data_IF_379744091637
#
_entry.id   IF_379744091637
#
_cell.length_a   1.000
_cell.length_b   1.000
_cell.length_c   1.000
_cell.angle_alpha   90.00
_cell.angle_beta   90.00
_cell.angle_gamma   90.00
#
_symmetry.space_group_name_H-M   'P 1'
#
loop_
_entity.id
_entity.type
_entity.pdbx_description
1 polymer ?
#
# COMPACT_ATOMS: atom_id res chain seq x y z
N UNK A 1 -14.74 10.30 -13.91
CA UNK A 1 -13.32 9.33 -14.25
C UNK A 1 -13.24 8.31 -13.23
N UNK A 2 -13.25 6.87 -13.27
CA UNK A 2 -12.81 6.39 -12.20
C UNK A 2 -11.28 6.49 -11.88
N UNK A 3 -11.12 6.66 -10.80
CA UNK A 3 -9.41 6.69 -10.56
C UNK A 3 -9.04 4.78 -10.30
N UNK A 4 -8.42 4.37 -11.31
CA UNK A 4 -7.54 3.04 -10.72
C UNK A 4 -6.70 2.84 -9.73
N UNK A 5 -7.32 2.13 -8.81
CA UNK A 5 -6.64 2.10 -7.14
C UNK A 5 -5.51 1.51 -7.61
N UNK A 6 -5.01 0.76 -8.79
CA UNK A 6 -3.83 0.25 -9.07
C UNK A 6 -2.85 0.70 -9.59
N UNK A 7 -3.37 1.96 -9.98
CA UNK A 7 -2.31 3.32 -10.58
C UNK A 7 -2.05 4.10 -9.37
N UNK A 8 -2.94 4.01 -8.21
CA UNK A 8 -2.27 4.93 -6.76
C UNK A 8 -1.21 4.27 -6.52
N UNK A 9 -0.99 2.96 -6.01
CA UNK A 9 -0.38 2.39 -5.03
C UNK A 9 0.96 1.88 -6.16
N UNK A 10 2.32 2.41 -5.96
CA UNK A 10 3.51 1.94 -6.62
C UNK A 10 4.63 1.82 -5.76
N UNK A 11 5.73 1.30 -6.14
CA UNK A 11 7.17 1.15 -5.69
C UNK A 11 7.74 1.93 -6.05
N UNK A 12 8.66 2.85 -5.20
CA UNK A 12 10.00 4.00 -5.43
C UNK A 12 10.94 3.81 -4.41
N UNK A 13 11.83 3.72 -4.80
CA UNK A 13 13.09 3.69 -4.12
C UNK A 13 13.18 2.44 -3.11
N UNK A 14 12.48 1.48 -2.95
CA UNK A 14 11.90 0.02 -2.29
C UNK A 14 10.82 0.61 -0.78
N UNK A 15 10.27 1.59 -1.09
CA UNK A 15 9.07 1.87 -0.38
C UNK A 15 7.72 2.13 -1.32
N UNK A 16 6.75 1.37 -0.59
CA UNK A 16 5.54 1.66 -1.26
C UNK A 16 4.49 3.22 -0.85
N UNK A 17 4.60 3.82 -2.13
CA UNK A 17 3.72 4.87 -2.14
C UNK A 17 2.30 4.82 -2.42
N UNK A 18 1.72 5.72 -1.85
CA UNK A 18 -0.19 5.63 -2.46
C UNK A 18 -0.18 7.55 -2.82
N UNK A 19 -0.73 7.92 -3.89
CA UNK A 19 -1.23 8.63 -4.43
C UNK A 19 -2.57 8.96 -5.18
N UNK A 20 -3.73 9.24 -4.03
CA UNK A 20 -4.88 9.10 -4.28
C UNK A 20 -5.17 9.90 -4.80
N UNK A 21 -4.72 11.28 -4.62
CA UNK A 21 -5.22 12.69 -5.80
C UNK A 21 -3.69 13.68 -5.97
N UNK A 22 -3.43 14.28 -5.10
CA UNK A 22 -2.16 15.68 -4.98
C UNK A 22 -1.63 14.97 -4.41
N UNK A 23 -1.10 14.34 -3.31
CA UNK A 23 -0.08 14.62 -2.08
C UNK A 23 -0.07 12.86 -2.22
N UNK A 24 1.10 13.02 -2.65
CA UNK A 24 2.04 11.27 -1.93
C UNK A 24 1.61 10.89 -0.72
N UNK A 25 1.98 9.55 -0.33
CA UNK A 25 1.92 8.94 1.23
C UNK A 25 3.01 7.77 0.74
N UNK A 26 3.97 8.04 1.82
CA UNK A 26 4.45 6.80 2.32
C UNK A 26 3.64 5.95 2.91
N UNK A 27 3.33 4.33 2.17
CA UNK A 27 2.56 4.12 3.54
C UNK A 27 3.45 2.63 3.85
N UNK A 28 4.73 2.58 3.43
CA UNK A 28 5.03 1.18 3.67
C UNK A 28 5.51 0.34 4.66
N UNK A 29 5.36 1.11 6.08
CA UNK A 29 5.20 0.17 7.23
C UNK A 29 4.10 -0.18 7.19
N UNK A 30 3.03 0.72 6.83
CA UNK A 30 1.74 -0.14 7.45
C UNK A 30 1.41 -0.81 6.50
N UNK A 31 1.57 -1.06 5.42
CA UNK A 31 1.65 -2.25 4.46
C UNK A 31 2.09 -3.65 4.86
N UNK A 32 3.38 -3.26 5.43
CA UNK A 32 3.99 -4.14 6.35
C UNK A 32 3.10 -4.76 7.31
N UNK A 33 2.60 -4.15 8.35
CA UNK A 33 1.93 -4.73 9.54
C UNK A 33 0.88 -5.44 8.78
N UNK A 34 -0.39 -4.79 7.93
CA UNK A 34 -1.24 -5.99 7.21
C UNK A 34 -0.93 -6.79 6.65
N UNK A 35 0.23 -7.22 5.92
CA UNK A 35 0.77 -8.45 5.37
C UNK A 35 1.28 -9.27 6.87
N UNK A 36 1.84 -8.51 8.07
CA UNK A 36 1.97 -9.29 9.12
C UNK A 36 0.57 -9.84 9.70
N UNK A 37 -0.52 -8.98 9.62
CA UNK A 37 -2.09 -9.29 10.40
C UNK A 37 -3.01 -10.36 9.17
N UNK A 38 -2.03 -10.74 7.74
CA UNK A 38 -2.75 -11.16 7.26
C UNK A 38 -2.21 -12.88 7.36
N UNK A 39 -1.08 -13.20 7.22
CA UNK A 39 -0.17 -14.26 7.65
C UNK A 39 -0.53 -14.95 8.76
N UNK A 40 -0.86 -14.07 9.67
CA UNK A 40 -1.80 -14.59 11.44
C UNK A 40 -2.90 -15.06 11.00
N UNK A 41 -3.97 -14.59 10.34
CA UNK A 41 -4.94 -14.92 9.49
C UNK A 41 -4.94 -16.45 8.87
N UNK A 42 -4.07 -16.74 7.87
CA UNK A 42 -3.80 -17.83 7.28
C UNK A 42 -3.70 -18.85 7.92
N UNK A 43 -2.82 -18.57 9.30
CA UNK A 43 -2.38 -19.65 9.99
C UNK A 43 -3.09 -20.36 11.28
N UNK A 44 -4.50 -19.77 10.97
CA UNK A 44 -5.64 -19.55 12.10
C UNK A 44 -6.43 -20.53 11.74
#
# INVERSE_FOLDING_TARGET
>A
MSVNIKEMIYLRDNRIYFTPYLKEYDITDHIQELMEELEMLKRG
#
